data_IF_597242542829
#
_entry.id   IF_597242542829
#
_cell.length_a   1.000
_cell.length_b   1.000
_cell.length_c   1.000
_cell.angle_alpha   90.00
_cell.angle_beta   90.00
_cell.angle_gamma   90.00
#
_symmetry.space_group_name_H-M   'P 1'
#
loop_
_entity.id
_entity.type
_entity.pdbx_description
1 polymer ?
#
# COMPACT_ATOMS: atom_id res chain seq x y z
N UNK A 1 5.49 5.51 19.98
CA UNK A 1 5.93 4.70 18.20
C UNK A 1 4.59 5.60 17.38
N UNK A 2 5.00 5.57 16.58
CA UNK A 2 4.48 6.27 15.27
C UNK A 2 5.25 5.18 14.14
N UNK A 3 3.63 4.74 13.45
CA UNK A 3 3.68 4.19 11.79
C UNK A 3 4.40 4.94 10.88
N UNK A 4 5.27 4.56 10.27
CA UNK A 4 5.79 5.29 9.02
C UNK A 4 6.13 4.36 8.10
N UNK A 5 5.93 5.02 6.63
CA UNK A 5 6.33 4.32 5.49
C UNK A 5 7.34 4.51 4.95
N UNK A 6 8.35 3.35 4.26
CA UNK A 6 9.54 3.38 3.30
C UNK A 6 8.97 2.68 2.36
N UNK A 7 10.21 3.30 1.40
CA UNK A 7 10.13 3.36 0.09
C UNK A 7 10.87 2.14 -0.24
N UNK A 8 10.84 0.86 -0.77
CA UNK A 8 11.83 -0.10 -1.04
C UNK A 8 12.41 -0.21 -2.58
N UNK A 9 13.37 -1.18 -3.09
CA UNK A 9 13.63 -1.70 -4.43
C UNK A 9 12.08 -2.27 -5.05
N UNK A 10 11.95 -2.37 -6.00
CA UNK A 10 10.42 -3.04 -6.52
C UNK A 10 11.10 -4.56 -6.54
N UNK A 11 9.94 -5.20 -5.99
CA UNK A 11 10.00 -6.54 -5.82
C UNK A 11 10.74 -7.16 -4.43
N UNK A 12 11.09 -6.07 -3.64
CA UNK A 12 12.23 -6.07 -2.37
C UNK A 12 11.36 -6.36 -1.35
N UNK A 13 9.67 -5.88 -1.26
CA UNK A 13 8.80 -5.81 -0.30
C UNK A 13 8.97 -6.62 1.22
N UNK A 14 8.61 -7.82 0.35
CA UNK A 14 8.71 -8.92 1.55
C UNK A 14 10.26 -9.61 1.93
N UNK A 15 10.82 -9.43 1.07
CA UNK A 15 12.53 -9.83 1.70
C UNK A 15 13.12 -8.75 2.87
N UNK A 16 12.23 -7.10 2.62
CA UNK A 16 12.66 -6.22 3.68
C UNK A 16 11.97 -6.58 4.51
N UNK A 17 10.45 -6.46 4.53
CA UNK A 17 9.96 -6.70 5.79
C UNK A 17 10.47 -8.06 7.03
N UNK A 18 10.93 -8.83 6.15
CA UNK A 18 11.61 -10.20 6.88
C UNK A 18 12.36 -10.00 7.78
N UNK A 19 13.41 -8.92 6.50
CA UNK A 19 14.49 -8.46 7.38
C UNK A 19 14.51 -7.67 8.46
N UNK A 20 13.35 -6.59 8.62
CA UNK A 20 13.44 -5.56 9.70
C UNK A 20 12.37 -6.51 10.74
N UNK A 21 12.02 -7.53 10.23
CA UNK A 21 11.43 -7.93 11.56
C UNK A 21 12.65 -9.02 12.17
N UNK A 22 13.44 -9.88 11.56
CA UNK A 22 14.03 -10.24 11.84
C UNK A 22 14.97 -9.48 12.94
N UNK A 23 15.44 -7.48 12.46
CA UNK A 23 16.07 -6.63 13.04
C UNK A 23 15.03 -5.99 14.08
N UNK A 24 14.27 -7.21 14.65
CA UNK A 24 12.91 -6.65 15.82
C UNK A 24 12.44 -5.47 15.67
N UNK A 25 12.12 -4.91 14.48
CA UNK A 25 11.51 -3.92 14.14
C UNK A 25 10.11 -4.10 13.61
N UNK A 26 8.79 -3.71 14.12
CA UNK A 26 7.53 -4.33 13.78
C UNK A 26 7.41 -3.68 12.31
N UNK A 27 6.82 -4.31 11.45
CA UNK A 27 6.76 -3.83 10.36
C UNK A 27 4.95 -4.49 9.34
N UNK A 28 4.68 -4.32 8.41
CA UNK A 28 3.26 -4.24 7.89
C UNK A 28 3.60 -4.01 6.31
N UNK A 29 3.62 -5.01 5.66
CA UNK A 29 3.78 -5.36 4.35
C UNK A 29 2.38 -6.12 3.26
N UNK A 30 1.36 -4.99 3.07
CA UNK A 30 0.07 -5.23 2.64
C UNK A 30 0.31 -6.76 1.75
N UNK A 31 -0.17 -7.53 1.89
CA UNK A 31 -0.03 -8.71 0.27
C UNK A 31 -1.57 -9.02 -0.24
N UNK A 32 -1.90 -9.06 -1.13
CA UNK A 32 -2.96 -9.66 -1.79
C UNK A 32 -2.69 -10.96 -2.83
N UNK A 33 -3.76 -11.77 -2.85
CA UNK A 33 -3.54 -12.91 -3.59
C UNK A 33 -3.79 -12.69 -4.91
N UNK A 34 -3.03 -12.80 -6.03
CA UNK A 34 -3.36 -12.64 -7.43
C UNK A 34 -3.57 -13.62 -8.27
N UNK A 35 -4.13 -14.26 -9.26
CA UNK A 35 -3.92 -15.57 -9.94
C UNK A 35 -3.21 -14.89 -11.58
N UNK A 36 -1.98 -15.41 -11.32
CA UNK A 36 -1.41 -14.97 -13.15
C UNK A 36 -1.47 -16.78 -13.61
N UNK A 37 -1.38 -16.17 -15.11
CA UNK A 37 -1.65 -16.73 -15.93
C UNK A 37 0.11 -16.71 -16.76
N UNK A 38 0.35 -17.97 -16.47
CA UNK A 38 1.73 -17.83 -17.13
C UNK A 38 1.23 -18.83 -18.38
N UNK A 39 2.35 -19.63 -19.29
CA UNK A 39 2.13 -20.02 -20.83
C UNK A 39 1.26 -21.21 -20.55
N UNK A 40 1.77 -22.01 -19.34
CA UNK A 40 1.13 -23.27 -19.25
C UNK A 40 0.60 -23.52 -18.45
N UNK A 41 0.29 -22.79 -17.30
CA UNK A 41 -0.28 -22.52 -15.75
C UNK A 41 -1.13 -21.62 -15.36
N UNK A 42 -2.10 -21.71 -14.07
CA UNK A 42 -2.55 -20.18 -13.61
C UNK A 42 -2.43 -20.69 -12.54
N UNK A 43 -1.60 -20.05 -11.41
CA UNK A 43 -1.06 -20.20 -10.06
C UNK A 43 -1.28 -18.72 -9.48
N UNK A 44 -1.64 -18.79 -8.44
CA UNK A 44 -2.07 -17.97 -6.92
C UNK A 44 -0.97 -18.02 -6.44
N UNK A 45 -0.52 -16.28 -6.69
CA UNK A 45 1.02 -16.07 -6.13
C UNK A 45 0.14 -14.19 -5.32
N UNK A 46 1.22 -13.91 -4.27
CA UNK A 46 1.07 -12.98 -3.29
C UNK A 46 1.99 -11.79 -4.09
N UNK A 47 1.39 -10.64 -4.51
CA UNK A 47 2.01 -9.35 -4.50
C UNK A 47 1.54 -8.00 -3.69
N UNK A 48 2.04 -7.35 -3.25
CA UNK A 48 2.14 -6.37 -2.55
C UNK A 48 1.11 -5.46 -3.10
N UNK A 49 0.03 -5.16 -2.02
CA UNK A 49 -1.22 -4.02 -2.70
C UNK A 49 -0.74 -2.53 -2.90
N UNK A 50 0.90 -2.23 -1.91
CA UNK A 50 1.42 -1.09 -2.63
C UNK A 50 2.55 -1.26 -2.77
N UNK A 51 3.19 -1.34 -4.02
CA UNK A 51 4.57 -2.22 -4.41
C UNK A 51 5.55 -1.02 -4.03
N UNK A 52 6.71 -1.48 -3.84
CA UNK A 52 8.00 -0.62 -3.04
C UNK A 52 7.11 -0.23 -1.61
N UNK A 53 6.16 -0.44 -0.85
CA UNK A 53 6.00 0.69 -0.10
C UNK A 53 6.03 -0.75 1.45
N UNK A 54 6.27 -0.13 2.79
CA UNK A 54 6.33 -1.14 3.61
C UNK A 54 6.25 -0.32 5.09
N UNK A 55 5.00 -0.57 5.50
CA UNK A 55 4.90 -0.02 6.64
C UNK A 55 5.13 -0.04 8.18
N UNK A 56 6.55 0.80 8.85
CA UNK A 56 6.98 0.43 10.15
C UNK A 56 6.99 1.12 10.83
N UNK A 57 6.54 0.55 12.50
CA UNK A 57 6.23 0.52 13.31
C UNK A 57 7.34 1.17 14.22
N UNK A 58 7.83 2.40 14.91
CA UNK A 58 9.05 2.06 15.59
C UNK A 58 8.90 3.99 16.48
N UNK A 59 10.18 4.40 17.57
CA UNK A 59 10.31 5.61 17.90
C UNK A 59 10.93 6.54 16.69
N UNK A 60 11.02 7.68 16.82
CA UNK A 60 11.59 8.38 15.94
C UNK A 60 12.78 8.46 15.90
N UNK A 61 13.67 8.74 17.31
CA UNK A 61 14.55 7.80 17.07
C UNK A 61 15.46 6.91 16.94
N UNK A 62 14.63 6.04 16.99
CA UNK A 62 15.29 4.64 16.02
C UNK A 62 15.33 4.40 14.55
N UNK A 63 14.50 5.52 13.80
CA UNK A 63 14.31 6.06 12.48
C UNK A 63 15.70 5.35 11.85
N UNK A 64 16.81 5.13 12.40
CA UNK A 64 18.14 5.13 11.18
C UNK A 64 18.16 3.50 10.73
N UNK A 65 17.53 2.69 12.19
CA UNK A 65 17.89 1.24 12.03
C UNK A 65 17.13 0.73 11.03
N UNK A 66 16.02 1.40 10.15
CA UNK A 66 15.49 0.53 8.94
C UNK A 66 16.75 0.75 7.80
N UNK A 67 16.84 1.13 7.60
CA UNK A 67 18.46 1.39 6.57
C UNK A 67 19.66 -0.16 6.51
N UNK A 68 19.49 -0.53 8.01
CA UNK A 68 20.85 -2.08 7.35
C UNK A 68 19.20 -3.14 7.14
N UNK A 69 18.09 -2.85 6.72
CA UNK A 69 17.68 -3.68 5.65
C UNK A 69 17.82 -3.08 4.60
N UNK A 70 18.77 -4.19 3.92
CA UNK A 70 19.33 -4.59 2.49
C UNK A 70 18.26 -4.09 1.28
N UNK A 71 17.31 -2.67 0.66
CA UNK A 71 16.36 -2.94 -0.32
C UNK A 71 15.64 -1.69 0.16
N UNK A 72 16.38 -0.91 1.18
CA UNK A 72 15.12 0.30 1.79
C UNK A 72 15.79 1.47 1.30
N UNK A 73 15.39 1.98 0.62
CA UNK A 73 15.65 3.14 -0.14
C UNK A 73 15.49 4.75 0.09
N UNK A 74 14.44 4.89 1.18
CA UNK A 74 14.06 5.76 1.66
C UNK A 74 12.97 6.05 2.85
N UNK A 75 12.30 6.78 3.42
CA UNK A 75 10.91 7.20 4.00
C UNK A 75 10.24 8.07 2.52
N UNK A 76 9.17 7.52 3.00
CA UNK A 76 7.68 8.60 2.24
C UNK A 76 8.31 10.00 2.87
N UNK A 77 8.05 11.26 2.54
CA UNK A 77 7.84 12.47 2.67
C UNK A 77 6.20 13.12 2.23
N UNK A 78 5.71 13.76 3.28
CA UNK A 78 4.66 14.65 3.17
C UNK A 78 4.90 16.17 3.46
N UNK A 79 4.92 16.99 2.64
CA UNK A 79 5.46 18.56 3.01
C UNK A 79 6.35 18.50 3.75
N UNK A 80 7.59 18.16 3.56
CA UNK A 80 8.72 18.37 4.00
C UNK A 80 8.99 17.34 5.22
N UNK A 81 8.28 16.74 5.69
CA UNK A 81 8.00 16.01 7.00
C UNK A 81 7.67 14.13 6.60
N UNK A 82 8.46 12.96 7.41
CA UNK A 82 8.17 12.12 7.29
C UNK A 82 6.49 11.77 7.17
N UNK A 83 5.93 11.01 5.92
CA UNK A 83 4.79 10.65 6.28
C UNK A 83 4.11 9.53 7.69
N UNK A 84 3.59 10.06 8.32
CA UNK A 84 2.94 9.07 9.60
C UNK A 84 1.77 9.12 9.63
N UNK A 85 1.39 7.47 9.47
CA UNK A 85 0.04 6.56 8.81
C UNK A 85 -0.61 6.37 10.70
N UNK A 86 -1.70 6.51 10.61
CA UNK A 86 -2.57 6.59 11.94
C UNK A 86 -2.41 4.83 12.52
N UNK A 87 -2.65 4.04 13.46
CA UNK A 87 -2.95 2.37 13.68
C UNK A 87 -4.25 2.06 13.02
N UNK A 88 -5.00 3.46 13.24
CA UNK A 88 -6.66 2.81 12.64
C UNK A 88 -7.01 2.31 11.33
N UNK A 89 -5.40 2.85 10.40
CA UNK A 89 -5.87 3.26 8.64
C UNK A 89 -4.59 1.78 8.57
N UNK A 90 -3.83 1.50 9.28
CA UNK A 90 -3.18 0.22 9.04
C UNK A 90 -4.01 -1.13 9.27
N UNK A 91 -5.02 -1.29 10.99
CA UNK A 91 -5.93 -1.75 10.88
C UNK A 91 -7.13 -1.92 9.88
N UNK A 92 -7.21 -1.19 9.27
CA UNK A 92 -8.58 -1.17 7.72
C UNK A 92 -7.89 -2.02 6.78
N UNK A 93 -6.82 -1.20 7.07
CA UNK A 93 -5.73 -2.56 5.70
C UNK A 93 -5.87 -3.88 5.92
N UNK A 94 -5.37 -3.97 7.38
CA UNK A 94 -5.49 -5.35 7.92
C UNK A 94 -6.84 -6.14 7.83
N UNK A 95 -7.98 -5.34 8.27
CA UNK A 95 -9.08 -6.22 8.15
C UNK A 95 -9.68 -5.92 6.71
N UNK A 96 -9.12 -5.39 5.69
CA UNK A 96 -9.73 -5.42 4.52
C UNK A 96 -9.43 -6.58 3.89
N UNK A 97 -7.82 -6.67 3.58
CA UNK A 97 -7.25 -7.88 2.97
C UNK A 97 -7.90 -9.57 3.61
N UNK A 98 -8.06 -9.11 4.93
CA UNK A 98 -8.78 -10.44 5.45
C UNK A 98 -9.98 -11.12 4.91
N UNK A 99 -10.68 -9.37 4.64
CA UNK A 99 -12.31 -9.93 5.04
C UNK A 99 -12.06 -10.02 3.11
N UNK A 100 -11.51 -9.41 2.23
CA UNK A 100 -11.18 -10.22 0.41
C UNK A 100 -11.14 -11.18 0.29
N UNK A 101 -11.72 -12.26 0.25
CA UNK A 101 -11.85 -13.62 -0.58
C UNK A 101 -12.92 -13.19 -1.85
N UNK A 102 -13.73 -12.02 -1.29
CA UNK A 102 -14.79 -11.32 -2.23
C UNK A 102 -15.23 -9.81 -2.02
N UNK A 103 -14.87 -8.48 -3.07
CA UNK A 103 -15.75 -7.66 -2.27
C UNK A 103 -15.96 -6.86 -3.76
N UNK A 104 -16.65 -6.96 -5.06
CA UNK A 104 -16.32 -6.08 -5.73
C UNK A 104 -16.81 -4.33 -5.87
N UNK A 105 -15.93 -3.62 -5.60
CA UNK A 105 -15.72 -2.50 -6.31
C UNK A 105 -16.63 -1.67 -7.42
N UNK A 106 -17.85 -1.42 -6.97
CA UNK A 106 -18.96 -0.56 -7.71
C UNK A 106 -18.59 0.50 -8.89
N UNK A 107 -18.53 0.34 -9.96
CA UNK A 107 -18.36 1.51 -10.92
C UNK A 107 -19.29 2.31 -11.24
N UNK A 108 -18.90 3.51 -10.47
CA UNK A 108 -19.36 4.41 -11.00
C UNK A 108 -18.19 5.29 -12.36
N UNK A 109 -18.84 5.97 -13.11
CA UNK A 109 -17.63 6.61 -14.28
C UNK A 109 -17.14 7.61 -13.08
N UNK A 110 -16.42 7.85 -12.98
CA UNK A 110 -14.83 8.74 -12.64
C UNK A 110 -14.77 9.54 -13.57
N UNK A 111 -14.19 10.96 -13.13
CA UNK A 111 -13.70 11.83 -13.84
C UNK A 111 -12.24 11.93 -13.70
N UNK A 112 -11.17 12.25 -14.56
CA UNK A 112 -9.74 12.48 -14.21
C UNK A 112 -10.23 14.28 -12.97
N UNK A 113 -9.29 14.26 -12.21
CA UNK A 113 -9.78 15.41 -11.17
C UNK A 113 -11.07 15.32 -10.18
N UNK A 114 -11.43 14.32 -10.20
CA UNK A 114 -13.09 13.73 -9.31
C UNK A 114 -12.40 13.75 -7.87
N UNK A 115 -12.71 14.21 -6.97
CA UNK A 115 -12.12 14.38 -5.81
C UNK A 115 -13.16 12.91 -5.04
N UNK A 116 -12.91 11.89 -4.97
CA UNK A 116 -13.65 10.67 -4.92
C UNK A 116 -13.66 10.40 -3.25
N UNK A 117 -14.57 10.07 -2.22
CA UNK A 117 -14.69 9.46 -1.47
C UNK A 117 -14.94 7.65 -1.62
N UNK A 118 -13.86 6.72 -1.41
CA UNK A 118 -13.92 6.24 -1.57
C UNK A 118 -15.06 5.24 -0.75
N UNK A 119 -16.08 4.77 -1.31
CA UNK A 119 -17.45 4.01 -0.82
C UNK A 119 -17.23 2.48 -0.16
N UNK A 120 -16.41 1.82 -0.48
CA UNK A 120 -15.90 0.51 -0.01
C UNK A 120 -14.17 0.70 0.15
N UNK A 121 -13.54 -0.26 0.67
CA UNK A 121 -12.31 -0.74 0.32
C UNK A 121 -11.23 -0.41 1.88
N UNK A 122 -9.96 -0.62 2.10
CA UNK A 122 -9.38 -0.20 2.94
C UNK A 122 -9.17 1.51 2.73
N UNK A 123 -9.75 2.29 2.27
CA UNK A 123 -8.96 3.69 2.18
C UNK A 123 -10.82 4.57 2.56
N UNK A 124 -11.59 3.92 2.54
CA UNK A 124 -12.72 4.25 2.36
C UNK A 124 -13.34 5.23 3.54
N UNK A 125 -12.45 5.49 4.31
CA UNK A 125 -12.54 6.84 5.15
C UNK A 125 -11.62 8.29 4.33
N UNK A 126 -10.83 7.83 3.25
CA UNK A 126 -10.04 9.16 2.59
C UNK A 126 -10.49 9.12 1.54
N UNK A 127 -9.98 10.53 1.18
CA UNK A 127 -10.01 11.34 -0.03
C UNK A 127 -9.05 10.87 -0.92
N UNK A 128 -9.57 10.52 -2.13
CA UNK A 128 -8.75 10.26 -3.66
C UNK A 128 -8.97 10.90 -4.70
N UNK A 129 -8.18 11.33 -5.31
CA UNK A 129 -8.24 12.13 -6.76
C UNK A 129 -7.96 11.20 -7.60
N UNK A 130 -8.91 11.34 -8.60
CA UNK A 130 -8.52 10.18 -9.57
C UNK A 130 -7.54 10.93 -10.49
N UNK A 131 -6.17 10.60 -10.65
CA UNK A 131 -5.06 10.55 -11.53
C UNK A 131 -5.54 10.74 -12.95
N UNK A 132 -5.78 9.25 -13.30
CA UNK A 132 -6.00 8.91 -14.87
C UNK A 132 -7.20 7.52 -14.61
N UNK A 133 -7.90 8.26 -15.78
CA UNK A 133 -8.98 6.84 -15.92
C UNK A 133 -8.33 6.26 -17.35
N UNK A 134 -8.18 4.95 -17.57
CA UNK A 134 -8.13 4.06 -18.91
C UNK A 134 -9.19 3.01 -18.81
N UNK A 135 -9.41 2.66 -19.84
CA UNK A 135 -10.81 1.61 -20.07
C UNK A 135 -10.78 0.37 -19.51
N UNK A 136 -9.21 0.43 -18.80
CA UNK A 136 -8.84 -1.05 -18.05
C UNK A 136 -8.54 -0.83 -16.47
N UNK A 137 -8.25 0.33 -15.65
CA UNK A 137 -8.14 0.93 -14.46
C UNK A 137 -8.29 1.99 -14.26
N UNK A 138 -8.62 2.62 -13.10
CA UNK A 138 -8.44 4.24 -12.23
C UNK A 138 -7.05 4.21 -11.96
N UNK A 139 -6.40 5.08 -11.81
CA UNK A 139 -5.03 5.56 -10.91
C UNK A 139 -6.02 6.81 -9.78
N UNK A 140 -5.73 6.15 -8.64
CA UNK A 140 -6.47 7.22 -7.50
C UNK A 140 -4.92 7.63 -6.50
N UNK A 141 -5.20 8.71 -6.79
CA UNK A 141 -4.32 9.30 -5.89
C UNK A 141 -4.82 9.78 -4.42
N UNK A 142 -3.90 8.87 -3.10
CA UNK A 142 -4.70 9.21 -1.98
C UNK A 142 -3.76 10.14 -1.05
N UNK A 143 -3.73 11.69 -1.55
CA UNK A 143 -2.98 12.78 -0.71
C UNK A 143 -2.53 12.34 0.33
N UNK A 144 -3.81 11.90 1.02
CA UNK A 144 -3.19 11.51 2.85
C UNK A 144 -2.15 10.74 3.11
N UNK A 145 -1.84 9.60 2.25
CA UNK A 145 -1.02 8.69 2.07
C UNK A 145 0.14 8.60 1.35
N UNK A 146 0.19 9.70 0.16
CA UNK A 146 1.02 9.70 -0.23
C UNK A 146 1.49 9.10 -1.22
N UNK A 147 -0.14 7.97 -1.51
CA UNK A 147 0.23 7.01 -2.36
C UNK A 147 -0.53 6.72 -3.55
N UNK A 148 -0.55 5.95 -4.63
CA UNK A 148 -0.97 5.69 -5.57
C UNK A 148 -1.48 4.36 -5.87
N UNK A 149 -3.16 4.29 -6.04
CA UNK A 149 -3.73 3.17 -5.99
C UNK A 149 -4.48 2.66 -7.56
N UNK A 150 -3.85 1.61 -7.94
CA UNK A 150 -4.79 1.27 -9.24
C UNK A 150 -6.03 0.51 -9.33
N UNK A 151 -6.84 0.58 -9.41
CA UNK A 151 -8.07 -0.35 -9.45
C UNK A 151 -8.39 -0.94 -10.77
N UNK A 152 -8.72 -1.74 -11.60
CA UNK A 152 -9.26 -2.12 -12.28
C UNK A 152 -10.54 -1.71 -12.43
N UNK A 153 -11.08 -1.62 -14.37
CA UNK A 153 -12.23 -1.47 -14.05
C UNK A 153 -12.69 -3.18 -14.69
N UNK A 154 -13.92 -3.77 -13.94
CA UNK A 154 -14.40 -4.51 -14.22
C UNK A 154 -15.59 -4.35 -15.72
#
# INVERSE_FOLDING_TARGET
MNWYVIYTKPKWEKKVAEQLAEAGIDCYCPLITQIRQWSDRKKKVEVPLFNSYVFVQLDESERNSVFQSAGVVRYLFWLGKPAIVRHEEIEVIKKWINTSDAADIMVDRYKIGDAIQLESGPFSAQKAIVQEVTNTHYVLVLESLGCVLKMKIK
#
